data_IF_894729030850
#
_entry.id   IF_894729030850
#
_cell.length_a   1.000
_cell.length_b   1.000
_cell.length_c   1.000
_cell.angle_alpha   90.00
_cell.angle_beta   90.00
_cell.angle_gamma   90.00
#
_symmetry.space_group_name_H-M   'P 1'
#
loop_
_entity.id
_entity.type
_entity.pdbx_description
1 polymer ?
#
# COMPACT_ATOMS: atom_id res chain seq x y z
N UNK A 1 11.10 15.09 -23.75
CA UNK A 1 9.57 15.06 -23.83
C UNK A 1 9.27 15.44 -25.67
N UNK A 2 10.35 16.20 -26.09
CA UNK A 2 9.86 16.73 -27.80
C UNK A 2 10.02 15.60 -28.06
N UNK A 3 11.64 14.57 -27.95
CA UNK A 3 11.34 13.88 -29.21
C UNK A 3 10.53 12.55 -29.33
N UNK A 4 10.17 12.31 -27.51
CA UNK A 4 8.73 10.94 -27.14
C UNK A 4 7.53 11.55 -27.85
N UNK A 5 7.23 12.87 -27.76
CA UNK A 5 5.55 12.99 -28.41
C UNK A 5 6.21 13.07 -29.69
N UNK A 6 7.07 13.37 -30.47
CA UNK A 6 7.15 13.72 -31.96
C UNK A 6 6.93 11.80 -32.61
N UNK A 7 8.10 11.04 -31.49
CA UNK A 7 8.09 9.64 -32.08
C UNK A 7 6.78 8.98 -32.58
N UNK A 8 5.43 9.06 -30.88
CA UNK A 8 4.61 8.74 -30.88
C UNK A 8 3.04 9.75 -31.59
N UNK A 9 3.74 10.29 -32.87
CA UNK A 9 2.98 11.50 -33.40
C UNK A 9 1.98 12.22 -33.18
N UNK A 10 2.61 12.99 -32.42
CA UNK A 10 2.12 14.10 -31.80
C UNK A 10 1.88 15.36 -32.94
N UNK A 11 1.42 16.30 -33.30
CA UNK A 11 0.78 16.87 -34.19
C UNK A 11 1.86 17.74 -34.68
N UNK A 12 1.90 18.76 -33.65
CA UNK A 12 2.92 19.82 -33.15
C UNK A 12 4.36 19.69 -33.26
N UNK A 13 4.85 20.40 -33.60
CA UNK A 13 6.47 20.35 -33.26
C UNK A 13 6.62 21.19 -31.94
N UNK A 14 7.23 20.65 -30.81
CA UNK A 14 7.33 21.14 -29.33
C UNK A 14 9.00 21.50 -29.26
N UNK A 15 9.45 22.31 -28.99
CA UNK A 15 10.55 22.59 -28.82
C UNK A 15 11.04 23.03 -27.29
N UNK A 16 12.21 23.23 -26.52
CA UNK A 16 12.98 23.50 -25.16
C UNK A 16 12.05 24.59 -25.33
N UNK A 17 12.44 25.24 -25.59
CA UNK A 17 12.23 26.73 -25.73
C UNK A 17 10.80 27.48 -25.29
N UNK A 18 9.39 26.63 -26.07
CA UNK A 18 8.46 26.83 -25.84
C UNK A 18 7.87 26.42 -24.32
N UNK A 19 8.64 26.27 -23.28
CA UNK A 19 8.50 25.52 -21.77
C UNK A 19 9.79 26.62 -21.02
N UNK A 20 10.27 27.62 -21.64
CA UNK A 20 11.42 28.18 -20.89
C UNK A 20 10.08 29.47 -20.42
N UNK A 21 9.05 29.77 -21.01
CA UNK A 21 7.89 30.96 -20.81
C UNK A 21 6.72 30.28 -20.28
N UNK A 22 5.70 30.78 -19.52
CA UNK A 22 4.61 30.27 -19.09
C UNK A 22 3.63 29.99 -19.92
N UNK A 23 3.40 29.04 -20.97
CA UNK A 23 2.33 28.57 -22.09
C UNK A 23 1.19 27.46 -21.68
N UNK A 24 0.18 28.13 -20.84
CA UNK A 24 -0.95 27.05 -20.63
C UNK A 24 -1.41 26.62 -21.72
N UNK A 25 -1.60 27.60 -23.05
CA UNK A 25 -2.61 26.67 -24.13
C UNK A 25 -1.97 25.21 -24.99
N UNK A 26 -0.34 26.07 -24.56
CA UNK A 26 0.20 24.47 -25.42
C UNK A 26 0.13 23.36 -24.43
N UNK A 27 0.13 23.30 -22.47
CA UNK A 27 0.29 22.75 -22.15
C UNK A 27 -1.24 22.09 -22.17
N UNK A 28 -2.19 22.49 -22.31
CA UNK A 28 -3.63 22.18 -22.08
C UNK A 28 -3.91 21.33 -23.50
N UNK A 29 -3.46 21.89 -24.75
CA UNK A 29 -3.70 21.13 -25.85
C UNK A 29 -3.07 19.82 -25.63
N UNK A 30 -1.72 19.70 -25.34
CA UNK A 30 -0.91 18.47 -25.15
C UNK A 30 -1.16 17.44 -24.28
N UNK A 31 -2.01 17.88 -22.99
CA UNK A 31 -2.57 17.31 -22.01
C UNK A 31 -4.00 16.92 -22.54
N UNK A 32 -4.40 17.43 -23.35
CA UNK A 32 -6.15 16.77 -23.85
C UNK A 32 -5.42 15.82 -25.13
N UNK A 33 -4.37 15.80 -26.10
CA UNK A 33 -3.95 14.94 -26.37
C UNK A 33 -3.90 13.98 -26.48
N UNK A 34 -2.88 14.24 -25.27
CA UNK A 34 -2.65 12.61 -24.15
C UNK A 34 -3.48 12.02 -23.50
N UNK A 35 -4.73 12.73 -23.02
CA UNK A 35 -5.91 12.37 -22.78
C UNK A 35 -6.73 11.56 -23.26
N UNK A 36 -6.58 11.78 -25.02
CA UNK A 36 -7.29 11.32 -26.42
C UNK A 36 -6.66 9.96 -26.45
N UNK A 37 -5.47 9.96 -26.30
CA UNK A 37 -4.80 8.24 -26.47
C UNK A 37 -5.18 7.56 -25.80
N UNK A 38 -5.49 7.59 -24.05
CA UNK A 38 -5.64 6.72 -23.25
C UNK A 38 -7.29 6.38 -23.43
N UNK A 39 -7.98 7.32 -23.68
CA UNK A 39 -9.49 7.64 -23.85
C UNK A 39 -10.04 8.51 -25.09
N UNK A 40 -10.30 7.73 -26.41
CA UNK A 40 -10.94 8.30 -27.86
C UNK A 40 -12.12 8.98 -27.16
N UNK A 41 -12.91 8.77 -26.17
CA UNK A 41 -14.68 9.13 -26.13
C UNK A 41 -14.02 10.26 -25.13
N UNK A 42 -13.35 10.72 -24.72
CA UNK A 42 -12.90 11.86 -23.56
C UNK A 42 -13.57 12.91 -23.58
N UNK A 43 -14.15 13.71 -23.25
CA UNK A 43 -15.51 14.89 -23.32
C UNK A 43 -14.26 16.00 -22.50
N UNK A 44 -13.32 16.58 -23.45
CA UNK A 44 -12.24 17.35 -22.56
C UNK A 44 -11.40 18.40 -23.88
N UNK A 45 -11.57 19.60 -23.77
CA UNK A 45 -11.47 20.54 -24.55
C UNK A 45 -10.42 21.47 -24.55
N UNK A 46 -9.37 21.90 -25.22
CA UNK A 46 -8.01 23.00 -24.44
C UNK A 46 -8.48 24.26 -25.30
N UNK A 47 -9.43 24.04 -26.15
CA UNK A 47 -9.84 25.52 -26.24
C UNK A 47 -10.71 26.31 -26.13
N UNK A 48 -11.79 25.85 -25.35
CA UNK A 48 -12.48 26.36 -23.80
C UNK A 48 -11.79 26.51 -22.70
N UNK A 49 -10.45 27.10 -22.63
CA UNK A 49 -9.81 27.59 -21.67
C UNK A 49 -9.26 29.13 -20.87
N UNK A 50 -10.41 30.13 -21.84
CA UNK A 50 -9.79 31.49 -21.49
C UNK A 50 -9.68 31.85 -20.16
N UNK A 51 -10.91 31.69 -19.52
CA UNK A 51 -10.92 31.97 -17.93
C UNK A 51 -10.49 31.13 -17.17
N UNK A 52 -9.72 31.58 -16.03
CA UNK A 52 -8.90 30.55 -14.72
C UNK A 52 -10.02 30.06 -14.54
N UNK A 53 -11.34 29.89 -14.32
CA UNK A 53 -11.89 28.49 -13.73
C UNK A 53 -12.06 28.12 -14.79
N UNK A 54 -12.16 28.07 -16.26
CA UNK A 54 -12.14 26.60 -17.18
C UNK A 54 -11.49 26.08 -17.37
N UNK A 55 -9.74 27.04 -16.87
CA UNK A 55 -8.43 25.99 -16.54
C UNK A 55 -8.29 24.85 -15.60
N UNK A 56 -9.02 25.63 -14.53
CA UNK A 56 -8.91 24.56 -13.07
C UNK A 56 -9.55 23.58 -13.56
N UNK A 57 -10.86 23.46 -14.13
CA UNK A 57 -12.21 22.55 -14.50
C UNK A 57 -11.20 21.81 -15.11
N UNK A 58 -10.41 22.09 -16.11
CA UNK A 58 -9.68 21.37 -17.68
C UNK A 58 -9.23 20.55 -16.58
N UNK A 59 -7.68 21.16 -15.91
CA UNK A 59 -6.71 20.11 -15.13
C UNK A 59 -7.21 19.65 -14.79
N UNK A 60 -8.63 19.46 -13.20
CA UNK A 60 -9.18 18.54 -12.84
C UNK A 60 -9.24 17.35 -13.73
N UNK A 61 -10.14 17.65 -14.46
CA UNK A 61 -10.65 16.79 -15.83
C UNK A 61 -9.92 15.78 -16.18
N UNK A 62 -8.75 16.38 -17.08
CA UNK A 62 -7.86 16.05 -17.28
C UNK A 62 -7.34 14.61 -16.01
N UNK A 63 -6.86 15.16 -15.61
CA UNK A 63 -6.20 14.38 -14.48
C UNK A 63 -7.00 13.21 -13.59
N UNK A 64 -7.75 13.85 -13.47
CA UNK A 64 -9.38 12.26 -13.06
C UNK A 64 -9.22 11.55 -14.29
N UNK A 65 -9.94 11.86 -15.32
CA UNK A 65 -9.65 10.65 -15.81
C UNK A 65 -8.21 9.68 -16.49
N UNK A 66 -6.82 10.74 -16.26
CA UNK A 66 -6.19 9.97 -16.58
C UNK A 66 -5.41 8.69 -15.26
N UNK A 67 -5.82 9.11 -14.31
CA UNK A 67 -6.18 8.60 -13.00
C UNK A 67 -6.83 7.22 -13.01
N UNK A 68 -8.42 7.51 -13.60
CA UNK A 68 -8.90 6.10 -13.68
C UNK A 68 -8.65 5.60 -14.84
N UNK A 69 -8.57 5.64 -16.17
CA UNK A 69 -7.98 5.24 -16.86
C UNK A 69 -6.62 4.45 -17.35
N UNK A 70 -5.78 5.09 -16.65
CA UNK A 70 -4.37 4.52 -16.73
C UNK A 70 -2.97 4.60 -15.53
N UNK A 71 -4.48 5.04 -14.69
CA UNK A 71 -3.38 5.13 -12.95
C UNK A 71 -2.51 6.25 -12.41
N UNK A 72 -2.33 6.92 -13.41
CA UNK A 72 -1.27 8.00 -13.50
C UNK A 72 -1.57 9.09 -12.67
N UNK A 73 -0.32 9.34 -11.73
CA UNK A 73 -0.75 10.27 -10.72
C UNK A 73 -0.69 11.81 -10.81
N UNK A 74 -0.55 12.18 -11.61
CA UNK A 74 -0.27 13.74 -12.12
C UNK A 74 -0.76 14.48 -10.91
N UNK A 75 0.41 15.79 -10.69
CA UNK A 75 -0.02 16.60 -9.88
C UNK A 75 -0.66 17.83 -10.33
N UNK A 76 -1.90 18.04 -10.38
CA UNK A 76 -2.89 19.40 -10.49
C UNK A 76 -2.00 20.73 -10.69
N UNK A 77 -1.36 21.09 -9.73
CA UNK A 77 -0.70 22.48 -9.18
C UNK A 77 0.55 22.90 -10.07
N UNK A 78 1.22 21.65 -10.48
CA UNK A 78 2.28 21.71 -10.79
C UNK A 78 2.34 21.63 -13.01
N UNK A 79 1.07 21.31 -12.63
CA UNK A 79 0.35 21.43 -14.30
C UNK A 79 0.04 22.80 -14.80
N UNK A 80 -0.12 23.61 -13.44
CA UNK A 80 -1.29 24.53 -13.56
C UNK A 80 -0.30 26.05 -13.04
N UNK A 81 1.24 25.91 -12.76
CA UNK A 81 2.30 26.73 -12.54
C UNK A 81 2.77 27.52 -13.12
N UNK A 82 1.79 27.62 -14.43
CA UNK A 82 2.62 28.00 -15.51
C UNK A 82 1.64 29.76 -15.45
N UNK A 83 1.26 30.37 -14.58
CA UNK A 83 0.78 31.45 -14.31
C UNK A 83 0.97 32.46 -13.23
N UNK A 84 1.48 33.67 -13.62
CA UNK A 84 1.56 34.77 -12.92
C UNK A 84 2.82 35.02 -11.41
N UNK A 85 3.53 35.64 -11.43
CA UNK A 85 3.71 36.88 -10.07
C UNK A 85 2.78 36.96 -9.88
N UNK A 86 2.72 36.68 -8.13
CA UNK A 86 2.85 37.70 -6.92
C UNK A 86 0.89 37.62 -6.67
N UNK A 87 -0.20 36.28 -6.87
CA UNK A 87 -1.15 36.43 -6.26
C UNK A 87 -1.32 35.04 -5.93
N UNK A 88 -1.73 34.70 -4.65
CA UNK A 88 -1.87 33.39 -4.05
C UNK A 88 -3.07 33.37 -3.95
N UNK A 89 -4.10 33.87 -4.74
CA UNK A 89 -5.83 33.91 -4.52
C UNK A 89 -6.14 32.53 -5.61
N UNK A 90 -5.57 31.83 -6.63
CA UNK A 90 -6.06 31.02 -8.08
C UNK A 90 -5.57 29.35 -6.75
N UNK A 91 -4.65 29.53 -6.14
CA UNK A 91 -4.60 27.78 -5.13
C UNK A 91 -5.66 28.01 -4.21
N UNK A 92 -6.18 29.01 -3.28
CA UNK A 92 -7.60 28.72 -2.52
C UNK A 92 -8.66 28.06 -2.91
N UNK A 93 -8.95 28.35 -4.60
CA UNK A 93 -10.13 27.83 -4.72
C UNK A 93 -9.70 25.97 -4.98
N UNK A 94 -8.98 25.83 -4.98
CA UNK A 94 -8.43 24.37 -5.71
C UNK A 94 -8.68 23.72 -4.17
N UNK A 95 -9.05 24.06 -3.53
CA UNK A 95 -8.93 23.19 -2.45
C UNK A 95 -10.11 22.65 -1.90
N UNK A 96 -11.22 22.69 -2.89
CA UNK A 96 -12.47 21.79 -1.91
C UNK A 96 -13.30 20.75 -2.52
N UNK A 97 -12.13 20.15 -3.57
CA UNK A 97 -12.06 18.61 -3.90
C UNK A 97 -10.88 17.76 -3.28
N UNK A 98 -10.95 17.35 -2.13
CA UNK A 98 -10.74 16.03 -1.70
C UNK A 98 -9.82 15.38 -2.26
N UNK A 99 -8.43 15.95 -2.33
CA UNK A 99 -7.23 15.91 -2.92
C UNK A 99 -6.29 15.87 -1.57
N UNK A 100 -6.15 15.12 -0.71
CA UNK A 100 -5.29 15.20 0.35
C UNK A 100 -3.86 15.10 0.00
N UNK A 101 -2.89 16.23 0.51
CA UNK A 101 -1.38 16.43 0.64
C UNK A 101 -1.46 18.06 1.00
N UNK A 102 -1.69 18.46 2.06
CA UNK A 102 -1.49 19.25 2.77
C UNK A 102 -0.36 19.02 3.71
N UNK A 103 0.74 19.27 3.17
CA UNK A 103 2.57 19.43 4.29
C UNK A 103 3.18 19.90 3.35
N UNK A 104 3.83 21.24 4.10
CA UNK A 104 4.91 21.88 3.68
C UNK A 104 4.78 22.74 2.23
N UNK A 105 3.95 24.00 2.54
CA UNK A 105 4.19 25.47 1.98
C UNK A 105 5.41 26.37 2.24
N UNK A 106 6.58 25.75 1.25
CA UNK A 106 7.45 27.35 1.56
C UNK A 106 7.39 27.59 0.20
N UNK A 107 7.53 29.10 0.51
CA UNK A 107 7.89 29.63 -0.82
C UNK A 107 8.88 29.59 -1.31
N UNK A 108 8.60 28.39 -2.78
CA UNK A 108 9.60 28.80 -3.58
C UNK A 108 9.30 29.35 -4.80
N UNK A 109 10.89 30.17 -4.82
CA UNK A 109 10.88 31.15 -5.66
C UNK A 109 10.09 30.65 -7.24
N UNK A 110 9.26 31.08 -8.47
CA UNK A 110 9.11 30.44 -9.25
C UNK A 110 10.55 30.63 -10.56
N UNK A 111 11.61 29.38 -10.12
CA UNK A 111 11.83 28.93 -11.65
C UNK A 111 10.72 28.41 -12.42
N UNK A 112 10.60 29.11 -13.41
CA UNK A 112 9.92 28.69 -15.02
C UNK A 112 9.74 27.82 -15.38
N UNK A 113 10.74 26.87 -14.88
CA UNK A 113 11.62 25.53 -15.80
C UNK A 113 10.39 24.60 -15.15
N UNK A 114 9.54 24.64 -16.29
CA UNK A 114 9.14 23.48 -17.00
C UNK A 114 8.55 21.87 -15.74
N UNK A 115 7.83 22.81 -14.59
CA UNK A 115 7.65 22.12 -13.70
C UNK A 115 5.81 21.38 -14.24
N UNK A 116 4.89 21.95 -15.87
CA UNK A 116 4.53 21.24 -16.33
C UNK A 116 4.84 19.91 -16.81
N UNK A 117 6.21 20.44 -17.55
CA UNK A 117 6.60 18.92 -18.43
C UNK A 117 7.26 18.14 -17.63
N UNK A 118 7.80 18.39 -16.37
CA UNK A 118 7.77 17.07 -15.76
C UNK A 118 6.85 16.16 -15.27
N UNK A 119 5.75 17.06 -15.18
CA UNK A 119 4.14 16.22 -14.98
C UNK A 119 3.80 15.41 -15.80
N UNK A 120 4.00 15.86 -17.28
CA UNK A 120 3.89 15.41 -18.39
C UNK A 120 4.69 13.89 -18.90
N UNK A 121 5.86 13.85 -18.37
CA UNK A 121 6.60 13.44 -18.75
C UNK A 121 6.64 11.54 -18.58
N UNK A 122 5.62 11.17 -16.97
CA UNK A 122 5.24 10.16 -17.24
C UNK A 122 4.15 9.64 -18.11
N UNK A 123 3.13 10.39 -18.72
CA UNK A 123 2.57 10.26 -19.51
C UNK A 123 2.50 9.87 -20.68
N UNK A 124 3.35 10.68 -21.50
CA UNK A 124 4.33 10.70 -22.29
C UNK A 124 5.02 9.35 -22.70
N UNK A 125 6.10 8.88 -21.49
CA UNK A 125 6.58 8.01 -21.54
C UNK A 125 6.01 6.33 -21.49
N UNK A 126 4.89 6.44 -21.56
CA UNK A 126 4.43 5.17 -20.43
C UNK A 126 3.56 5.22 -21.97
N UNK A 127 2.80 5.98 -23.18
CA UNK A 127 2.57 6.09 -24.45
C UNK A 127 3.42 5.08 -25.19
N UNK A 128 5.09 6.44 -25.09
CA UNK A 128 5.71 6.17 -26.25
C UNK A 128 6.89 4.35 -26.13
N UNK A 129 6.87 3.66 -24.53
CA UNK A 129 7.07 2.60 -23.61
C UNK A 129 5.98 1.63 -24.84
N UNK A 130 4.21 1.79 -24.64
CA UNK A 130 3.57 1.06 -25.27
C UNK A 130 3.97 1.39 -27.15
N UNK A 131 4.34 2.50 -27.44
CA UNK A 131 4.44 2.65 -28.62
C UNK A 131 5.54 1.68 -29.45
N UNK A 132 6.43 1.16 -28.64
CA UNK A 132 7.88 0.58 -29.09
C UNK A 132 7.66 -0.58 -29.07
N UNK A 133 6.71 -1.21 -28.18
CA UNK A 133 6.62 -2.89 -28.11
C UNK A 133 5.64 -3.03 -29.63
N UNK A 134 6.24 -4.12 -30.64
CA UNK A 134 6.17 -4.63 -31.79
C UNK A 134 7.25 -5.77 -31.86
N UNK A 135 7.46 -7.28 -31.54
CA UNK A 135 6.42 -7.59 -32.49
C UNK A 135 5.43 -8.74 -31.41
N UNK A 136 4.28 -9.04 -32.39
CA UNK A 136 2.85 -9.91 -31.36
C UNK A 136 3.82 -11.09 -30.95
N UNK A 137 4.90 -11.86 -31.04
CA UNK A 137 5.17 -13.02 -30.48
C UNK A 137 5.49 -12.93 -29.07
N UNK A 138 5.89 -11.99 -28.75
CA UNK A 138 6.25 -11.61 -27.23
C UNK A 138 5.47 -11.27 -26.27
N UNK A 139 4.31 -10.84 -26.90
CA UNK A 139 3.12 -10.38 -25.73
C UNK A 139 2.49 -11.42 -24.94
N UNK A 140 2.44 -12.47 -25.57
CA UNK A 140 1.56 -13.92 -25.46
C UNK A 140 2.94 -14.39 -24.59
N UNK A 141 4.15 -14.10 -24.79
CA UNK A 141 5.33 -15.38 -23.70
C UNK A 141 5.10 -13.78 -22.51
N UNK A 142 5.24 -12.40 -22.51
CA UNK A 142 5.20 -11.90 -21.52
C UNK A 142 3.93 -12.03 -20.77
N UNK A 143 2.80 -12.45 -21.15
CA UNK A 143 1.36 -12.33 -20.36
C UNK A 143 1.58 -13.57 -19.80
N UNK A 144 2.22 -14.64 -20.47
CA UNK A 144 2.35 -16.13 -19.61
C UNK A 144 3.71 -16.25 -18.20
N UNK A 145 4.16 -14.80 -18.36
CA UNK A 145 5.21 -14.73 -17.21
C UNK A 145 4.77 -13.67 -16.17
N UNK A 146 3.73 -12.98 -16.55
CA UNK A 146 3.22 -12.13 -15.95
C UNK A 146 1.99 -13.79 -15.00
N UNK A 147 1.16 -14.45 -15.63
CA UNK A 147 0.40 -15.16 -15.51
C UNK A 147 1.17 -16.37 -14.13
N UNK A 148 2.26 -17.03 -14.86
CA UNK A 148 3.14 -17.67 -14.05
C UNK A 148 3.68 -17.06 -12.59
N UNK A 149 3.92 -15.57 -12.78
CA UNK A 149 4.62 -15.16 -11.46
C UNK A 149 3.11 -15.04 -10.38
N UNK A 150 1.86 -14.74 -11.07
CA UNK A 150 0.53 -14.24 -10.18
C UNK A 150 0.46 -15.58 -9.88
N UNK A 151 0.27 -16.76 -10.21
CA UNK A 151 0.37 -18.30 -9.99
C UNK A 151 0.94 -18.72 -8.77
N UNK A 152 2.30 -18.08 -8.98
CA UNK A 152 3.42 -18.64 -7.86
C UNK A 152 3.01 -17.84 -6.42
N UNK A 153 2.53 -16.43 -6.58
CA UNK A 153 1.92 -15.38 -5.63
C UNK A 153 0.87 -16.33 -4.91
N UNK A 154 -0.29 -16.64 -5.55
CA UNK A 154 -1.29 -17.27 -5.39
C UNK A 154 -0.88 -18.67 -3.85
N UNK A 155 -0.24 -19.55 -4.82
CA UNK A 155 0.05 -20.53 -4.36
C UNK A 155 0.98 -20.12 -2.62
N UNK A 156 1.77 -19.37 -2.73
CA UNK A 156 2.17 -18.52 -1.50
C UNK A 156 1.45 -18.31 -0.57
N UNK A 157 0.26 -17.73 -0.88
CA UNK A 157 -0.95 -16.99 -0.42
C UNK A 157 -1.92 -18.49 0.50
N UNK A 158 -1.81 -19.42 -0.60
CA UNK A 158 -2.96 -20.55 -0.20
C UNK A 158 -1.65 -21.50 0.98
N UNK A 159 -0.58 -21.59 0.63
CA UNK A 159 0.46 -22.15 1.54
C UNK A 159 -0.01 -21.31 3.33
N UNK A 160 0.52 -20.61 2.83
CA UNK A 160 0.05 -19.11 3.81
C UNK A 160 -0.89 -19.66 5.04
N UNK A 161 -2.37 -19.56 4.45
CA UNK A 161 -3.45 -19.80 4.89
C UNK A 161 -3.30 -21.24 5.85
N UNK A 162 -3.18 -22.28 4.79
CA UNK A 162 -3.36 -23.78 5.47
C UNK A 162 -2.37 -23.59 6.34
N UNK A 163 -0.98 -23.23 6.71
CA UNK A 163 -0.13 -23.12 7.78
C UNK A 163 -0.65 -22.28 8.71
N UNK A 164 -1.48 -21.09 8.86
CA UNK A 164 -1.95 -20.82 9.87
C UNK A 164 -3.35 -21.05 10.48
N UNK A 165 -4.26 -22.16 9.88
CA UNK A 165 -4.71 -23.18 9.89
C UNK A 165 -4.44 -24.36 10.86
N UNK A 166 -3.03 -24.56 10.54
CA UNK A 166 -2.45 -25.65 11.42
C UNK A 166 -2.12 -25.27 12.87
N UNK A 167 -1.82 -23.92 12.80
CA UNK A 167 -0.84 -23.38 13.76
C UNK A 167 -1.73 -23.36 14.98
N UNK A 168 -2.93 -23.55 15.25
CA UNK A 168 -3.65 -23.58 16.81
C UNK A 168 -3.65 -24.76 16.76
N UNK A 169 -4.10 -25.46 16.42
CA UNK A 169 -4.54 -27.15 15.99
C UNK A 169 -3.29 -27.80 16.82
N UNK A 170 -1.67 -27.36 16.24
CA UNK A 170 -0.66 -27.50 16.84
C UNK A 170 -0.35 -27.03 18.19
N UNK A 171 -0.81 -25.88 18.45
CA UNK A 171 -0.55 -25.54 19.83
C UNK A 171 -1.72 -25.94 21.18
N UNK A 172 -2.98 -26.35 20.42
CA UNK A 172 -3.71 -27.16 21.30
C UNK A 172 -2.97 -28.66 21.64
N UNK A 173 -2.68 -29.47 21.09
CA UNK A 173 -2.10 -30.51 21.15
C UNK A 173 -1.18 -30.40 22.06
N UNK A 174 -0.36 -29.32 21.53
CA UNK A 174 1.15 -28.83 22.39
C UNK A 174 0.83 -28.84 23.99
N UNK A 175 -0.27 -28.00 24.51
CA UNK A 175 -0.63 -27.76 25.59
C UNK A 175 -1.19 -29.10 26.41
N UNK A 176 -1.92 -29.83 25.78
CA UNK A 176 -2.21 -31.42 26.32
C UNK A 176 -1.10 -32.09 26.93
N UNK A 177 -0.27 -32.43 25.50
CA UNK A 177 0.71 -32.85 26.06
C UNK A 177 1.83 -32.58 27.07
N UNK A 178 1.88 -31.03 27.37
CA UNK A 178 2.68 -30.51 28.79
C UNK A 178 1.86 -30.45 29.65
N UNK A 179 0.83 -30.47 29.82
CA UNK A 179 -0.11 -30.77 30.84
C UNK A 179 -0.13 -31.61 31.53
N UNK A 180 -0.21 -33.13 30.39
CA UNK A 180 0.33 -34.61 30.99
C UNK A 180 1.54 -34.97 31.43
N UNK A 181 2.78 -33.63 30.76
CA UNK A 181 3.87 -34.10 31.42
C UNK A 181 4.10 -33.59 33.06
N UNK A 182 3.32 -32.92 33.45
CA UNK A 182 3.49 -32.41 35.14
C UNK A 182 2.87 -33.49 35.91
N UNK A 183 1.95 -34.38 35.27
CA UNK A 183 1.41 -35.07 36.04
C UNK A 183 2.08 -36.74 36.05
N UNK A 184 3.09 -36.97 34.87
CA UNK A 184 3.93 -38.13 34.65
C UNK A 184 5.23 -37.74 35.36
N UNK A 185 5.32 -36.19 35.42
CA UNK A 185 7.13 -36.13 36.05
C UNK A 185 6.27 -36.68 37.65
N UNK A 186 5.17 -35.89 38.39
CA UNK A 186 4.92 -36.18 39.98
C UNK A 186 5.01 -37.83 39.79
N UNK A 187 4.52 -38.56 39.17
CA UNK A 187 4.83 -40.19 39.54
C UNK A 187 5.73 -40.54 39.33
N UNK A 188 6.76 -40.06 38.26
CA UNK A 188 8.47 -40.68 38.05
C UNK A 188 9.18 -39.84 39.62
N UNK A 189 8.33 -38.93 40.00
CA UNK A 189 8.93 -38.17 41.29
C UNK A 189 8.88 -39.24 42.60
N UNK A 190 7.31 -39.92 42.67
CA UNK A 190 6.64 -40.23 44.18
C UNK A 190 7.32 -41.79 43.38
N UNK A 191 7.51 -42.46 42.60
CA UNK A 191 7.96 -43.66 41.95
C UNK A 191 9.78 -43.76 43.10
N UNK A 192 10.44 -42.77 42.86
CA UNK A 192 11.90 -42.59 43.42
C UNK A 192 11.57 -42.50 44.70
N UNK A 193 10.81 -41.50 45.72
CA UNK A 193 10.66 -41.51 46.86
C UNK A 193 10.38 -42.47 47.45
N UNK A 194 9.21 -43.19 46.53
CA UNK A 194 9.08 -44.34 47.40
C UNK A 194 10.10 -45.86 47.46
N UNK A 195 10.73 -45.80 46.51
CA UNK A 195 12.06 -46.60 46.12
C UNK A 195 13.28 -46.02 47.49
N UNK A 196 13.09 -44.83 48.06
CA UNK A 196 13.77 -44.38 49.14
C UNK A 196 13.40 -44.99 50.01
N UNK A 197 12.17 -45.11 50.39
CA UNK A 197 11.31 -45.10 51.84
C UNK A 197 11.18 -46.51 52.46
N UNK A 198 11.76 -47.17 52.26
CA UNK A 198 11.80 -48.62 53.48
C UNK A 198 11.67 -49.59 52.73
N UNK A 199 12.19 -51.32 53.10
CA UNK A 199 11.53 -52.25 53.69
C UNK A 199 10.73 -52.44 54.28
N UNK A 200 9.21 -52.80 54.44
CA UNK A 200 8.33 -53.12 54.81
C UNK A 200 8.53 -53.16 56.61
N UNK A 201 7.16 -52.18 56.64
CA UNK A 201 6.25 -53.07 58.20
C UNK A 201 5.09 -51.70 58.36
N UNK A 202 4.09 -52.48 58.36
CA UNK A 202 2.69 -51.73 58.87
C UNK A 202 1.94 -50.46 58.71
N UNK A 203 1.01 -49.97 58.41
CA UNK A 203 -0.01 -49.28 58.52
C UNK A 203 -1.27 -49.10 57.77
N UNK A 204 -2.18 -50.33 57.93
CA UNK A 204 -3.43 -50.36 58.63
C UNK A 204 -3.90 -49.03 58.53
N UNK A 205 -5.55 -48.72 57.84
CA UNK A 205 -6.50 -48.13 57.79
C UNK A 205 -5.85 -46.50 57.87
N UNK A 206 -5.85 -45.68 57.22
CA UNK A 206 -6.19 -44.56 57.13
C UNK A 206 -7.43 -43.86 55.55
N UNK A 207 -8.69 -44.06 55.62
CA UNK A 207 -9.42 -43.73 55.52
C UNK A 207 -9.10 -41.81 55.24
N UNK A 208 -8.49 -41.14 54.57
CA UNK A 208 -7.93 -39.47 55.20
C UNK A 208 -8.80 -39.31 53.65
N UNK A 209 -10.30 -38.51 54.17
CA UNK A 209 -10.89 -37.70 53.32
C UNK A 209 -10.44 -36.70 53.50
N UNK A 210 -10.64 -35.49 52.39
CA UNK A 210 -9.70 -34.49 51.90
C UNK A 210 -10.80 -33.52 52.42
N UNK A 211 -10.52 -32.63 53.28
CA UNK A 211 -10.57 -31.40 53.66
C UNK A 211 -9.80 -30.43 54.47
N UNK A 212 -9.24 -29.60 54.15
CA UNK A 212 -8.28 -28.70 54.70
C UNK A 212 -6.70 -28.44 54.08
N UNK A 213 -6.79 -29.02 53.20
CA UNK A 213 -5.30 -28.72 52.50
C UNK A 213 -5.47 -27.89 51.30
N UNK A 214 -6.69 -27.54 50.88
CA UNK A 214 -7.00 -26.24 49.76
C UNK A 214 -6.80 -24.73 50.25
N UNK A 215 -6.92 -24.94 51.51
CA UNK A 215 -6.74 -23.10 52.43
C UNK A 215 -5.86 -22.77 52.14
N UNK A 216 -4.21 -23.40 52.07
CA UNK A 216 -3.14 -22.70 51.94
C UNK A 216 -2.51 -22.50 50.43
N UNK A 217 -3.14 -22.90 49.15
CA UNK A 217 -2.46 -23.10 48.01
C UNK A 217 -3.48 -21.85 47.18
N UNK A 218 -4.78 -21.57 47.84
CA UNK A 218 -5.39 -20.53 47.38
C UNK A 218 -4.60 -18.88 47.92
N UNK A 219 -4.11 -19.09 48.99
CA UNK A 219 -3.30 -17.54 50.01
C UNK A 219 -2.39 -17.24 48.75
N UNK A 220 -1.93 -18.01 47.74
CA UNK A 220 -1.09 -17.32 47.03
C UNK A 220 -1.07 -16.67 45.60
N UNK A 221 -2.83 -16.80 45.25
CA UNK A 221 -3.28 -16.51 44.06
C UNK A 221 -3.60 -15.17 44.24
N UNK A 222 -3.57 -14.06 45.25
CA UNK A 222 -3.80 -13.08 45.79
C UNK A 222 -2.72 -12.03 45.98
N UNK A 223 -1.14 -12.36 45.63
CA UNK A 223 0.33 -11.87 45.68
C UNK A 223 0.26 -11.34 44.11
N UNK A 224 0.22 -11.77 43.26
CA UNK A 224 0.73 -12.09 41.74
C UNK A 224 -0.17 -11.25 40.71
N UNK A 225 -1.25 -10.28 41.01
CA UNK A 225 -1.92 -9.58 40.14
C UNK A 225 -2.04 -8.07 40.46
N UNK A 226 -0.96 -7.61 41.51
CA UNK A 226 -0.57 -6.14 41.62
C UNK A 226 0.63 -5.11 41.34
N UNK A 227 1.50 -5.93 40.44
CA UNK A 227 2.61 -5.30 40.41
C UNK A 227 2.69 -5.55 38.92
N UNK A 228 1.61 -4.92 38.19
CA UNK A 228 1.89 -4.70 36.78
C UNK A 228 0.87 -3.69 35.91
N UNK A 229 1.04 -2.77 36.90
CA UNK A 229 0.04 -1.27 36.21
C UNK A 229 1.06 -0.18 36.81
N UNK A 230 2.45 -0.30 35.94
CA UNK A 230 3.07 1.49 35.62
C UNK A 230 3.31 1.23 34.53
#
# INVERSE_FOLDING_TARGET
LCEMTKAIGYPRILSLENFRTPNFPLVAELLEWIVKRFDPGATISAEQTTTEQERVLFIKQAVLLLLQNSRLRLNPRRLYQVLHFGKPLCLAKLIVIGLDNTKKWRMVAPQADGNAVQELIPAVKLLYEASKQLPAEDVNAHWNAIKTKLNAKMQEIRIARQLSTQLPQTGSALHDLLGKELYCRANRLLSVIVTDISPVSKLSTAQVTVPEAWGAVFSMKEFCISEDRQ
#
